data_IF_310601929283
#
_entry.id   IF_310601929283
#
_cell.length_a   1.000
_cell.length_b   1.000
_cell.length_c   1.000
_cell.angle_alpha   90.00
_cell.angle_beta   90.00
_cell.angle_gamma   90.00
#
_symmetry.space_group_name_H-M   'P 1'
#
loop_
_entity.id
_entity.type
_entity.pdbx_description
1 polymer ?
#
# COMPACT_ATOMS: atom_id res chain seq x y z
N UNK A 1 8.99 13.60 7.94
CA UNK A 1 7.49 13.65 8.11
C UNK A 1 7.62 13.19 9.38
N UNK A 2 6.19 13.59 10.35
CA UNK A 2 6.27 13.16 11.41
C UNK A 2 5.21 11.83 11.74
N UNK A 3 4.93 11.20 12.67
CA UNK A 3 4.36 9.88 12.64
C UNK A 3 3.19 10.74 12.83
N UNK A 4 2.46 11.39 13.08
CA UNK A 4 1.34 12.19 13.22
C UNK A 4 0.89 12.74 11.66
N UNK A 5 1.74 13.10 10.70
CA UNK A 5 1.43 13.32 9.33
C UNK A 5 1.10 11.97 8.62
N UNK A 6 2.47 11.15 8.79
CA UNK A 6 2.31 9.91 8.15
C UNK A 6 0.90 8.78 8.34
N UNK A 7 0.01 9.18 9.86
CA UNK A 7 -0.96 8.82 9.96
C UNK A 7 -2.43 9.17 9.35
N UNK A 8 -1.97 10.71 9.04
CA UNK A 8 -3.46 11.75 8.87
C UNK A 8 -3.08 11.28 7.16
N UNK A 9 -2.15 11.15 6.74
CA UNK A 9 -2.22 10.88 5.24
C UNK A 9 -2.85 9.66 4.85
N UNK A 10 -1.96 8.39 5.95
CA UNK A 10 -2.76 7.26 5.21
C UNK A 10 -4.19 7.23 5.81
N UNK A 11 -5.00 7.69 6.51
CA UNK A 11 -6.33 7.72 6.96
C UNK A 11 -7.29 8.18 5.85
N UNK A 12 -6.63 9.46 5.17
CA UNK A 12 -6.94 10.16 3.96
C UNK A 12 -7.11 9.32 3.09
N UNK A 13 -5.70 8.25 2.56
CA UNK A 13 -6.05 7.57 1.38
C UNK A 13 -6.59 6.67 1.37
N UNK A 14 -7.15 5.92 2.94
CA UNK A 14 -8.34 4.86 3.02
C UNK A 14 -9.33 5.61 3.00
N UNK A 15 -9.66 6.98 3.22
CA UNK A 15 -11.22 7.35 2.66
C UNK A 15 -11.16 7.82 1.39
N UNK A 16 -9.83 7.62 0.66
CA UNK A 16 -10.15 7.76 -0.67
C UNK A 16 -10.79 6.25 -1.45
N UNK A 17 -9.65 5.88 -0.87
CA UNK A 17 -10.13 4.36 -1.33
C UNK A 17 -11.54 3.65 -1.31
N UNK A 18 -12.44 4.10 0.06
CA UNK A 18 -13.90 3.74 0.27
C UNK A 18 -14.59 4.42 -0.82
N UNK A 19 -14.09 5.36 -0.70
CA UNK A 19 -15.07 6.52 -2.22
C UNK A 19 -15.18 5.77 -3.22
N UNK A 20 -13.64 4.74 -3.83
CA UNK A 20 -13.42 4.30 -4.92
C UNK A 20 -12.41 5.05 -6.09
N UNK A 21 -12.14 5.78 -4.96
CA UNK A 21 -11.17 7.10 -5.95
C UNK A 21 -9.58 6.06 -5.59
N UNK A 22 -9.64 5.38 -6.20
CA UNK A 22 -8.24 4.65 -6.69
C UNK A 22 -6.86 5.24 -6.69
N UNK A 23 -6.86 5.75 -7.97
CA UNK A 23 -5.67 6.75 -8.41
C UNK A 23 -5.58 7.58 -7.70
N UNK A 24 -6.54 8.41 -6.68
CA UNK A 24 -5.92 9.35 -5.69
C UNK A 24 -5.93 8.82 -4.17
N UNK A 25 -6.66 7.71 -4.13
CA UNK A 25 -5.88 6.82 -2.95
C UNK A 25 -3.85 6.39 -3.13
N UNK A 26 -4.08 6.06 -4.28
CA UNK A 26 -2.39 5.51 -4.23
C UNK A 26 -1.38 6.66 -4.70
N UNK A 27 -2.04 7.95 -5.22
CA UNK A 27 -0.93 9.12 -5.39
C UNK A 27 -0.40 9.42 -3.54
N UNK A 28 -1.91 9.20 -2.90
CA UNK A 28 -1.55 9.77 -1.41
C UNK A 28 -0.61 8.66 -0.37
N UNK A 29 -0.62 7.34 -0.96
CA UNK A 29 0.15 6.78 -0.63
C UNK A 29 1.55 6.62 -1.13
N UNK A 30 1.64 6.95 -2.50
CA UNK A 30 3.01 7.06 -2.90
C UNK A 30 3.89 8.49 -2.02
N UNK A 31 2.67 9.39 -1.58
CA UNK A 31 3.32 10.53 -0.95
C UNK A 31 3.92 10.12 0.15
N UNK A 32 3.85 9.31 0.89
CA UNK A 32 3.91 8.88 2.33
C UNK A 32 5.66 8.67 2.55
N UNK A 33 6.38 9.61 3.29
CA UNK A 33 8.01 8.96 3.44
C UNK A 33 8.27 8.10 4.04
N UNK A 34 9.15 6.94 3.80
CA UNK A 34 9.19 5.53 4.34
C UNK A 34 8.09 4.82 5.07
N UNK A 35 7.44 4.42 3.81
CA UNK A 35 6.49 3.79 4.53
C UNK A 35 6.43 2.48 5.48
N UNK A 36 5.59 2.26 6.16
CA UNK A 36 5.61 1.02 7.06
C UNK A 36 5.17 -0.33 5.95
N UNK A 37 5.01 -1.51 6.54
CA UNK A 37 4.71 -2.64 6.39
C UNK A 37 3.38 -2.64 5.18
N UNK A 38 2.15 -2.38 6.44
CA UNK A 38 0.98 -2.06 6.09
C UNK A 38 0.94 -1.21 4.67
N UNK A 39 1.17 0.00 4.83
CA UNK A 39 1.11 0.97 3.59
C UNK A 39 1.76 0.45 2.44
N UNK A 40 2.89 -0.39 2.30
CA UNK A 40 3.32 -0.94 1.35
C UNK A 40 2.28 -2.00 0.88
N UNK A 41 1.25 -2.70 1.74
CA UNK A 41 0.75 -3.89 1.19
C UNK A 41 -0.58 -3.21 0.65
N UNK A 42 -1.17 -1.87 1.19
CA UNK A 42 -2.37 -1.10 0.88
C UNK A 42 -1.92 -0.46 -0.63
N UNK A 43 -0.64 -0.49 -1.11
CA UNK A 43 0.13 0.72 -2.25
C UNK A 43 0.07 -1.06 -3.47
N UNK A 44 0.09 -2.44 -3.24
CA UNK A 44 0.06 -3.34 -3.61
C UNK A 44 -1.33 -3.58 -4.22
N UNK A 45 -2.01 -3.44 -3.25
CA UNK A 45 -3.55 -3.64 -3.40
C UNK A 45 -4.16 -3.27 -4.55
N UNK A 46 -3.48 -1.74 -4.30
CA UNK A 46 -4.15 -0.28 -5.13
C UNK A 46 -3.72 -0.86 -6.63
N UNK A 47 -2.31 -1.22 -6.84
CA UNK A 47 -1.49 -1.42 -8.10
C UNK A 47 -2.87 -2.79 -8.76
N UNK A 48 -3.06 -3.40 -7.85
CA UNK A 48 -3.90 -4.93 -8.33
C UNK A 48 -4.99 -4.83 -8.68
N UNK A 49 -5.90 -3.58 -8.02
CA UNK A 49 -6.98 -3.02 -8.81
C UNK A 49 -6.66 -2.49 -10.03
N UNK A 50 -5.61 -1.65 -10.15
CA UNK A 50 -5.13 -1.15 -11.74
C UNK A 50 -4.82 -2.46 -12.58
N UNK A 51 -4.59 -3.24 -12.35
CA UNK A 51 -3.92 -4.82 -13.35
C UNK A 51 -2.24 -4.11 -13.46
N UNK A 52 -1.84 -3.21 -12.25
CA UNK A 52 -0.26 -2.99 -12.33
C UNK A 52 0.50 -4.30 -12.00
N UNK A 53 0.41 -5.61 -12.38
CA UNK A 53 0.74 -6.97 -11.33
C UNK A 53 2.60 -6.22 -11.29
N UNK A 54 3.25 -6.10 -12.04
CA UNK A 54 4.54 -5.69 -11.74
C UNK A 54 4.85 -4.76 -10.59
N UNK A 55 4.29 -3.78 -10.49
CA UNK A 55 4.24 -2.43 -9.04
C UNK A 55 3.96 -3.40 -8.17
N UNK A 56 2.70 -4.06 -7.91
CA UNK A 56 2.19 -5.04 -6.80
C UNK A 56 3.34 -6.06 -6.24
N UNK A 57 3.85 -6.61 -7.09
CA UNK A 57 4.93 -7.43 -6.81
C UNK A 57 5.83 -6.76 -5.99
N UNK A 58 6.65 -5.81 -6.56
CA UNK A 58 7.12 -5.35 -5.91
C UNK A 58 6.54 -4.42 -4.63
N UNK A 59 5.78 -4.17 -4.33
CA UNK A 59 4.89 -3.35 -3.18
C UNK A 59 5.04 -4.62 -2.17
N UNK A 60 4.59 -5.53 -2.33
CA UNK A 60 4.31 -6.82 -1.57
C UNK A 60 5.55 -7.14 -1.00
N UNK A 61 6.74 -7.24 -1.93
CA UNK A 61 7.90 -7.61 -1.57
C UNK A 61 8.45 -6.50 -0.31
N UNK A 62 8.67 -5.23 -0.77
CA UNK A 62 8.48 -4.25 0.29
C UNK A 62 8.08 -4.00 1.39
N UNK A 63 6.51 -4.59 1.43
CA UNK A 63 5.78 -4.90 2.41
C UNK A 63 6.47 -6.17 3.49
N UNK A 64 6.67 -7.34 2.87
CA UNK A 64 7.07 -8.59 3.43
C UNK A 64 8.95 -8.17 4.10
N UNK A 65 9.12 -7.21 3.16
CA UNK A 65 10.23 -6.92 3.50
C UNK A 65 10.69 -6.48 5.31
N UNK A 66 9.76 -5.45 5.37
CA UNK A 66 9.45 -4.64 6.33
C UNK A 66 8.70 -5.30 7.42
N UNK A 67 7.88 -6.46 6.80
CA UNK A 67 7.09 -7.30 7.77
C UNK A 67 6.98 -8.73 7.79
N UNK A 68 7.94 -9.70 7.81
CA UNK A 68 8.37 -11.15 7.87
C UNK A 68 7.10 -11.91 8.33
N UNK A 69 6.32 -11.43 8.83
CA UNK A 69 5.49 -12.28 9.44
C UNK A 69 3.93 -11.87 9.25
N UNK A 70 4.40 -10.73 8.60
CA UNK A 70 2.59 -10.35 7.65
C UNK A 70 2.40 -11.82 6.51
N UNK A 71 1.35 -12.46 7.38
CA UNK A 71 1.05 -13.76 6.44
C UNK A 71 -0.01 -13.33 5.22
N UNK A 72 -0.32 -12.27 5.48
CA UNK A 72 -1.33 -11.80 4.16
C UNK A 72 -0.92 -11.43 2.91
N UNK A 73 0.29 -10.55 3.05
CA UNK A 73 0.96 -9.81 2.07
C UNK A 73 1.74 -11.16 1.06
N UNK A 74 2.59 -12.11 1.73
CA UNK A 74 2.92 -13.55 0.99
C UNK A 74 1.68 -14.07 0.49
N UNK A 75 0.32 -13.82 0.96
CA UNK A 75 -0.42 -14.66 0.10
C UNK A 75 -1.42 -13.79 -0.98
N UNK A 76 -1.13 -12.64 -0.98
CA UNK A 76 -1.37 -11.90 -2.25
C UNK A 76 -0.59 -11.97 -2.88
N UNK A 77 0.99 -11.70 -2.59
CA UNK A 77 2.08 -11.94 -3.55
C UNK A 77 1.95 -13.33 -4.41
N UNK A 78 1.43 -14.24 -3.86
CA UNK A 78 1.30 -15.51 -4.58
C UNK A 78 0.28 -15.60 -5.65
N UNK A 79 -0.54 -14.82 -5.57
CA UNK A 79 -2.01 -14.65 -6.47
C UNK A 79 -1.32 -13.74 -7.76
N UNK A 80 -0.70 -13.02 -7.40
CA UNK A 80 -0.05 -12.04 -9.07
C UNK A 80 1.00 -12.22 -9.43
#
# INVERSE_FOLDING_TARGET
MSYVDTLRQWDKAVTCADRQEWSEALSIFLSIQEPNSKIYFDIGCLHLLNQDLDDAEKAFDCSIRKDEHLAVAFFQRGLT
#
